data_IF_256253976663
#
_entry.id   IF_256253976663
#
_cell.length_a   1.000
_cell.length_b   1.000
_cell.length_c   1.000
_cell.angle_alpha   90.00
_cell.angle_beta   90.00
_cell.angle_gamma   90.00
#
_symmetry.space_group_name_H-M   'P 1'
#
loop_
_entity.id
_entity.type
_entity.pdbx_description
1 polymer ?
#
# COMPACT_ATOMS: atom_id res chain seq x y z
N UNK A 1 6.69 0.22 6.77
CA UNK A 1 7.22 -0.60 7.85
C UNK A 1 5.89 -1.46 8.60
N UNK A 2 6.13 -2.69 8.39
CA UNK A 2 4.90 -3.12 9.16
C UNK A 2 5.17 -3.28 10.63
N UNK A 3 3.87 -2.97 11.17
CA UNK A 3 3.58 -2.65 12.76
C UNK A 3 3.08 -4.65 13.43
N UNK A 4 3.97 -5.08 14.24
CA UNK A 4 3.28 -6.14 14.81
C UNK A 4 2.53 -6.14 16.00
N UNK A 5 1.56 -7.24 16.18
CA UNK A 5 0.80 -7.15 16.94
C UNK A 5 0.97 -6.67 18.55
N UNK A 6 0.18 -6.19 19.02
CA UNK A 6 0.44 -5.62 20.72
C UNK A 6 1.50 -4.48 20.75
N UNK A 7 1.66 -3.65 19.82
CA UNK A 7 2.77 -2.78 20.08
C UNK A 7 1.67 -1.38 19.62
N UNK A 8 0.87 -1.24 19.51
CA UNK A 8 -0.60 -0.42 19.49
C UNK A 8 -1.22 -0.48 20.70
N UNK A 9 -1.35 0.54 21.02
CA UNK A 9 -3.04 0.46 22.03
C UNK A 9 -3.95 0.31 21.86
N UNK A 10 -4.84 -0.48 22.28
CA UNK A 10 -6.46 -0.80 21.87
C UNK A 10 -6.98 0.38 21.17
N UNK A 11 -6.91 1.72 21.86
CA UNK A 11 -7.34 2.67 21.32
C UNK A 11 -6.86 3.24 20.18
N UNK A 12 -5.86 3.37 19.90
CA UNK A 12 -5.30 3.41 18.79
C UNK A 12 -4.83 2.53 17.43
N UNK A 13 -5.36 1.52 17.84
CA UNK A 13 -5.66 0.24 16.87
C UNK A 13 -6.96 0.42 16.50
N UNK A 14 -8.03 0.46 17.53
CA UNK A 14 -9.46 0.49 16.92
C UNK A 14 -9.96 1.89 16.12
N UNK A 15 -9.19 3.37 16.50
CA UNK A 15 -9.07 4.15 15.78
C UNK A 15 -8.70 4.21 14.37
N UNK A 16 -7.56 3.28 14.38
CA UNK A 16 -6.69 2.98 12.67
C UNK A 16 -7.66 2.59 12.17
N UNK A 17 -8.45 1.02 12.41
CA UNK A 17 -9.72 0.30 11.86
C UNK A 17 -10.46 1.29 11.31
N UNK A 18 -11.22 2.40 12.33
CA UNK A 18 -12.25 3.05 11.97
C UNK A 18 -11.93 3.69 10.05
N UNK A 19 -10.74 4.09 10.74
CA UNK A 19 -10.50 5.32 9.52
C UNK A 19 -9.82 4.16 7.77
N UNK A 20 -8.99 3.06 8.34
CA UNK A 20 -8.99 1.86 7.21
C UNK A 20 -10.36 1.68 6.78
N UNK A 21 -11.16 1.58 7.80
CA UNK A 21 -12.64 1.22 7.30
C UNK A 21 -13.83 1.89 6.09
N UNK A 22 -13.82 3.21 6.55
CA UNK A 22 -14.18 4.23 6.10
C UNK A 22 -13.62 4.34 4.80
N UNK A 23 -11.92 4.39 4.79
CA UNK A 23 -11.73 4.90 3.18
C UNK A 23 -11.68 3.65 2.35
N UNK A 24 -11.86 2.20 2.98
CA UNK A 24 -12.36 1.05 1.74
C UNK A 24 -13.23 1.23 1.24
N UNK A 25 -15.07 1.75 2.04
CA UNK A 25 -16.07 2.09 1.93
C UNK A 25 -15.66 3.15 0.48
N UNK A 26 -14.96 4.15 0.70
CA UNK A 26 -14.77 4.98 -0.75
C UNK A 26 -13.96 4.53 -1.79
N UNK A 27 -13.09 3.39 -1.36
CA UNK A 27 -12.76 3.08 -2.63
C UNK A 27 -13.54 1.93 -3.55
N UNK A 28 -14.76 1.46 -2.89
CA UNK A 28 -15.84 0.37 -3.43
C UNK A 28 -16.81 1.32 -4.12
N UNK A 29 -17.09 2.47 -3.56
CA UNK A 29 -18.02 3.11 -3.83
C UNK A 29 -17.33 3.72 -5.57
N UNK A 30 -16.22 4.02 -5.02
CA UNK A 30 -15.42 4.91 -6.60
C UNK A 30 -15.06 3.61 -7.90
N UNK A 31 -14.92 2.44 -7.11
CA UNK A 31 -14.49 1.42 -7.95
C UNK A 31 -15.78 0.77 -8.78
N UNK A 32 -17.26 1.04 -8.12
CA UNK A 32 -18.25 0.52 -8.46
C UNK A 32 -18.84 0.05 -9.99
N UNK A 33 -18.55 1.34 -10.81
CA UNK A 33 -18.99 1.63 -12.06
C UNK A 33 -17.73 1.20 -13.28
N UNK A 34 -17.10 0.42 -13.14
CA UNK A 34 -15.99 0.50 -13.67
C UNK A 34 -15.87 -1.45 -13.60
N UNK A 35 -15.43 -2.36 -15.29
CA UNK A 35 -15.43 -3.35 -15.73
C UNK A 35 -14.44 -4.01 -14.59
N UNK A 36 -15.27 -4.99 -14.22
CA UNK A 36 -14.35 -6.31 -12.70
C UNK A 36 -13.37 -6.66 -13.46
N UNK A 37 -13.79 -7.55 -15.13
CA UNK A 37 -13.40 -8.89 -15.42
C UNK A 37 -11.51 -8.42 -15.80
N UNK A 38 -11.38 -6.89 -16.57
CA UNK A 38 -9.56 -6.35 -17.04
C UNK A 38 -9.48 -6.04 -15.97
N UNK A 39 -9.74 -5.61 -14.82
CA UNK A 39 -9.00 -5.28 -13.81
C UNK A 39 -8.98 -6.15 -12.64
N UNK A 40 -9.56 -6.94 -12.47
CA UNK A 40 -9.10 -7.98 -11.68
C UNK A 40 -7.70 -8.83 -12.12
N UNK A 41 -7.70 -9.40 -13.15
CA UNK A 41 -6.09 -9.95 -13.45
C UNK A 41 -5.02 -8.66 -13.41
N UNK A 42 -5.38 -7.53 -14.24
CA UNK A 42 -4.25 -6.68 -13.75
C UNK A 42 -4.00 -6.69 -11.97
N UNK A 43 -5.27 -6.11 -11.48
CA UNK A 43 -4.96 -5.72 -9.69
C UNK A 43 -4.25 -7.35 -8.92
N UNK A 44 -4.84 -8.16 -9.50
CA UNK A 44 -3.99 -9.67 -9.22
C UNK A 44 -2.67 -10.03 -8.92
N UNK A 45 -1.99 -9.41 -10.60
CA UNK A 45 -0.82 -9.76 -10.69
C UNK A 45 0.19 -8.57 -10.26
N UNK A 46 -0.23 -7.46 -10.28
CA UNK A 46 0.68 -6.18 -9.42
C UNK A 46 0.51 -6.77 -8.23
N UNK A 47 -0.80 -7.28 -7.30
CA UNK A 47 -0.84 -7.18 -5.79
C UNK A 47 0.33 -8.66 -5.90
N UNK A 48 0.25 -9.48 -6.72
CA UNK A 48 1.41 -10.56 -6.24
C UNK A 48 2.96 -10.17 -6.07
N UNK A 49 3.16 -9.46 -7.64
CA UNK A 49 4.63 -8.91 -7.61
C UNK A 49 4.98 -7.83 -6.90
N UNK A 50 3.63 -7.13 -5.94
CA UNK A 50 4.22 -6.20 -4.88
C UNK A 50 5.05 -7.27 -3.30
N UNK A 51 3.63 -8.53 -3.67
CA UNK A 51 4.22 -9.22 -2.31
C UNK A 51 5.02 -10.08 -2.23
N UNK A 52 5.73 -10.27 -3.50
CA UNK A 52 7.16 -11.13 -3.61
C UNK A 52 8.23 -10.21 -3.32
N UNK A 53 8.20 -8.76 -3.93
CA UNK A 53 9.00 -7.57 -3.67
C UNK A 53 9.14 -7.54 -2.33
N UNK A 54 7.97 -7.45 -1.33
CA UNK A 54 8.13 -7.00 0.08
C UNK A 54 8.89 -7.80 1.00
N UNK A 55 8.41 -9.36 0.51
CA UNK A 55 9.11 -10.38 1.14
C UNK A 55 10.92 -10.41 0.72
N UNK A 56 11.36 -9.44 -0.12
CA UNK A 56 13.24 -9.52 0.02
C UNK A 56 13.13 -8.51 1.15
N UNK A 57 12.94 -8.77 2.39
CA UNK A 57 13.27 -7.92 3.46
C UNK A 57 14.74 -8.27 3.98
N UNK A 58 15.79 -7.10 4.46
CA UNK A 58 17.03 -6.98 4.37
C UNK A 58 16.89 -6.68 6.36
N UNK A 59 17.32 -7.05 7.10
CA UNK A 59 17.64 -6.82 8.23
C UNK A 59 18.46 -5.60 9.10
N UNK A 60 17.89 -4.44 9.50
CA UNK A 60 18.71 -3.36 9.70
C UNK A 60 18.96 -3.99 11.04
N UNK A 61 20.37 -3.19 11.79
CA UNK A 61 20.81 -3.44 12.81
C UNK A 61 19.86 -2.19 13.65
N UNK A 62 19.37 -2.90 14.50
CA UNK A 62 18.20 -1.76 15.49
C UNK A 62 16.90 -2.43 15.47
N UNK A 63 16.59 -3.73 14.95
CA UNK A 63 15.24 -4.34 15.55
C UNK A 63 14.07 -4.26 13.98
N UNK A 64 14.52 -3.23 13.26
CA UNK A 64 14.14 -2.95 11.93
C UNK A 64 14.44 -3.41 10.69
N UNK A 65 13.39 -3.79 9.85
CA UNK A 65 14.02 -4.25 8.25
C UNK A 65 13.80 -2.93 7.62
N UNK A 66 15.46 -3.51 6.46
CA UNK A 66 14.81 -2.52 5.13
C UNK A 66 13.92 -3.42 4.47
N UNK A 67 12.77 -2.46 3.64
CA UNK A 67 11.82 -3.32 2.39
C UNK A 67 11.70 -2.48 1.32
N UNK A 68 11.37 -3.28 0.24
CA UNK A 68 10.26 -2.86 -0.43
C UNK A 68 8.43 -2.43 -0.23
N UNK A 69 8.28 -1.38 -0.36
CA UNK A 69 7.03 -1.15 0.31
C UNK A 69 6.22 -1.07 -1.02
N UNK A 70 6.58 -0.79 -1.80
CA UNK A 70 5.61 -0.86 -3.44
C UNK A 70 4.10 -0.19 -3.48
N UNK A 71 3.74 0.59 -2.57
CA UNK A 71 2.19 1.11 -2.79
C UNK A 71 2.59 2.66 -3.70
N UNK A 72 3.75 3.03 -3.93
CA UNK A 72 3.69 3.98 -4.66
C UNK A 72 3.72 3.34 -6.20
N UNK A 73 4.46 1.93 -6.53
CA UNK A 73 4.67 1.69 -7.80
C UNK A 73 2.60 0.97 -8.12
N UNK A 74 2.46 0.59 -7.14
CA UNK A 74 0.73 -0.14 -7.21
C UNK A 74 0.21 1.21 -7.14
N UNK A 75 0.32 2.20 -6.65
CA UNK A 75 -0.31 3.60 -7.15
C UNK A 75 -0.27 4.13 -8.59
N UNK A 76 1.19 4.28 -9.26
CA UNK A 76 1.42 4.71 -10.25
C UNK A 76 1.24 3.79 -11.68
N UNK A 77 0.80 2.07 -11.41
CA UNK A 77 0.49 1.10 -12.32
C UNK A 77 -1.36 1.06 -12.28
N UNK A 78 -1.73 1.39 -11.22
CA UNK A 78 -3.24 0.86 -11.15
C UNK A 78 -3.99 2.84 -10.74
N UNK A 79 -3.66 3.33 -10.74
CA UNK A 79 -3.78 4.56 -9.74
C UNK A 79 -4.35 4.10 -8.65
N UNK A 80 -4.50 5.64 -7.57
CA UNK A 80 -4.21 5.76 -6.06
C UNK A 80 -5.44 4.81 -5.36
N UNK A 81 -6.49 4.69 -6.04
CA UNK A 81 -7.77 3.83 -5.79
C UNK A 81 -7.78 2.28 -5.54
N UNK A 82 -6.95 2.18 -6.92
CA UNK A 82 -7.39 0.52 -7.37
C UNK A 82 -5.34 0.00 -6.36
N UNK A 83 -4.70 0.94 -6.71
CA UNK A 83 -3.27 0.71 -5.93
C UNK A 83 -3.43 0.13 -4.35
N UNK A 84 -4.51 1.50 -3.75
CA UNK A 84 -4.58 1.16 -2.10
C UNK A 84 -5.35 -0.65 -1.90
N UNK A 85 -6.15 -0.56 -2.89
CA UNK A 85 -6.75 -2.25 -2.66
C UNK A 85 -6.02 -3.22 -3.32
N UNK A 86 -5.19 -3.26 -3.91
CA UNK A 86 -3.99 -3.82 -3.88
C UNK A 86 -2.80 -4.32 -3.27
N UNK A 87 -2.56 -3.33 -2.65
CA UNK A 87 -1.80 -3.02 -0.76
C UNK A 87 -2.64 -3.65 -0.01
N UNK A 88 -4.04 -3.24 0.35
CA UNK A 88 -4.83 -4.21 1.36
C UNK A 88 -4.40 -5.74 0.69
N UNK A 89 -4.58 -5.88 -0.25
CA UNK A 89 -4.44 -7.89 -0.17
C UNK A 89 -3.46 -7.97 -0.02
N UNK A 90 -2.40 -7.89 -0.43
CA UNK A 90 -0.98 -7.79 0.05
C UNK A 90 -0.79 -7.96 1.54
N UNK A 91 -1.26 -6.81 2.11
CA UNK A 91 -0.86 -6.77 3.83
C UNK A 91 -2.26 -7.54 4.60
N UNK A 92 -3.05 -7.72 3.76
CA UNK A 92 -4.40 -9.05 4.23
C UNK A 92 -3.36 -10.29 4.27
N UNK A 93 -3.02 -10.59 2.86
CA UNK A 93 -2.29 -12.15 3.06
C UNK A 93 -1.04 -12.08 3.88
N UNK A 94 -0.31 -10.88 3.79
CA UNK A 94 0.63 -10.96 5.04
C UNK A 94 0.66 -11.34 6.46
N UNK A 95 -0.28 -10.39 6.64
CA UNK A 95 -0.51 -10.72 7.96
C UNK A 95 -0.88 -12.06 8.93
N UNK A 96 -2.03 -12.14 7.88
CA UNK A 96 -3.00 -13.89 7.95
C UNK A 96 -2.18 -15.41 7.74
N UNK A 97 -1.12 -14.99 6.92
CA UNK A 97 -0.39 -16.15 6.29
C UNK A 97 0.87 -16.37 6.62
N UNK A 98 1.52 -15.16 6.75
CA UNK A 98 3.05 -15.11 6.48
C UNK A 98 3.53 -14.78 8.16
N UNK A 99 2.66 -13.96 8.95
CA UNK A 99 2.05 -13.25 10.22
C UNK A 99 3.10 -12.18 10.10
N UNK A 100 3.11 -11.73 9.09
CA UNK A 100 4.39 -10.44 8.71
C UNK A 100 3.21 -9.41 8.98
N UNK A 101 3.46 -8.59 10.25
CA UNK A 101 2.63 -7.66 10.24
C UNK A 101 1.35 -7.69 11.26
N UNK A 102 0.61 -7.40 12.51
CA UNK A 102 -0.17 -7.38 12.90
C UNK A 102 -1.86 -7.50 12.59
N UNK A 103 -2.66 -8.62 13.06
CA UNK A 103 -3.91 -8.35 12.52
C UNK A 103 -4.22 -7.27 13.56
N UNK A 104 -3.84 -6.80 15.19
CA UNK A 104 -4.69 -5.81 15.67
C UNK A 104 -4.24 -4.48 15.17
N UNK A 105 -2.93 -4.31 14.41
CA UNK A 105 -2.20 -3.17 13.18
C UNK A 105 -2.75 -3.22 12.20
N UNK A 106 -3.44 -4.51 11.60
CA UNK A 106 -3.31 -4.26 9.90
C UNK A 106 -4.42 -2.35 9.41
N UNK A 107 -5.19 -1.58 10.17
CA UNK A 107 -5.63 -0.86 10.30
C UNK A 107 -4.66 0.47 10.02
N UNK A 108 -3.22 0.61 10.90
CA UNK A 108 -2.27 1.45 10.83
C UNK A 108 -1.55 1.07 9.66
N UNK A 109 -1.15 -0.19 9.29
CA UNK A 109 -0.04 -0.70 8.15
C UNK A 109 -0.87 -0.27 7.29
N UNK A 110 -2.18 -0.30 6.63
CA UNK A 110 -3.00 0.33 5.36
C UNK A 110 -3.71 1.54 5.45
N UNK A 111 -3.25 2.51 6.61
CA UNK A 111 -3.12 3.81 6.53
C UNK A 111 -1.55 4.09 6.27
N UNK A 112 -0.21 3.59 6.86
CA UNK A 112 0.31 3.72 5.79
C UNK A 112 1.10 3.26 4.29
N UNK A 113 1.06 2.49 4.63
CA UNK A 113 1.86 1.55 3.33
C UNK A 113 0.63 1.32 2.20
N UNK A 114 -0.76 1.48 2.09
CA UNK A 114 -1.78 1.01 1.54
C UNK A 114 -2.46 1.96 0.90
N UNK A 115 -2.73 3.31 2.23
CA UNK A 115 -2.85 4.52 1.32
C UNK A 115 -2.36 5.77 1.95
N UNK A 116 -0.91 6.02 2.53
CA UNK A 116 -0.47 7.44 2.75
C UNK A 116 0.93 6.94 1.57
N UNK A 117 1.91 5.69 1.51
CA UNK A 117 2.61 5.51 0.37
C UNK A 117 1.72 5.46 -0.95
N UNK A 118 0.67 4.59 -1.66
CA UNK A 118 0.05 4.77 -2.45
C UNK A 118 0.09 6.17 -3.05
N UNK A 119 -0.87 7.01 -2.32
CA UNK A 119 -1.35 8.57 -2.44
C UNK A 119 -0.20 9.22 -2.89
N UNK A 120 0.26 9.45 -1.49
CA UNK A 120 1.84 10.07 -2.16
C UNK A 120 2.79 10.04 -3.19
N UNK A 121 3.32 8.45 -3.41
CA UNK A 121 4.09 7.90 -4.27
C UNK A 121 3.52 8.57 -5.76
N UNK A 122 1.95 8.61 -5.73
CA UNK A 122 1.30 9.00 -7.41
C UNK A 122 1.04 10.25 -7.38
N UNK A 123 0.85 11.21 -6.28
CA UNK A 123 1.09 12.56 -6.74
C UNK A 123 2.63 13.22 -7.09
N UNK A 124 3.65 12.87 -5.79
CA UNK A 124 5.14 12.65 -6.75
C UNK A 124 5.22 12.51 -8.15
N UNK A 125 4.84 11.43 -8.78
CA UNK A 125 4.95 10.85 -9.82
C UNK A 125 4.06 12.06 -10.74
N UNK A 126 2.72 12.22 -10.52
CA UNK A 126 1.94 13.24 -11.41
C UNK A 126 2.49 14.52 -11.22
N UNK A 127 3.32 15.05 -10.47
CA UNK A 127 3.76 16.39 -10.30
C UNK A 127 5.44 16.08 -11.19
N UNK A 128 6.16 14.84 -11.13
CA UNK A 128 6.90 15.06 -11.93
C UNK A 128 6.93 14.99 -13.43
N UNK A 129 5.76 14.27 -13.79
CA UNK A 129 5.27 14.13 -15.37
C UNK A 129 5.06 15.68 -15.42
N UNK A 130 4.53 16.27 -14.75
CA UNK A 130 4.11 18.05 -14.95
C UNK A 130 4.99 19.25 -15.03
N UNK A 131 6.11 18.68 -14.84
CA UNK A 131 7.50 19.32 -14.42
C UNK A 131 8.74 18.99 -14.96
N UNK A 132 8.68 18.16 -14.97
CA UNK A 132 10.29 17.37 -15.35
C UNK A 132 10.43 16.00 -16.28
N UNK A 133 8.93 16.32 -16.69
CA UNK A 133 8.88 14.99 -17.58
C UNK A 133 8.61 13.45 -16.93
N UNK A 134 8.79 12.38 -18.19
CA UNK A 134 8.76 10.81 -17.85
C UNK A 134 9.59 10.16 -17.04
N UNK A 135 11.12 10.94 -17.16
CA UNK A 135 12.22 10.18 -16.27
C UNK A 135 12.23 10.66 -14.82
N UNK A 136 11.91 12.25 -14.98
CA UNK A 136 11.49 12.78 -13.62
C UNK A 136 10.50 12.50 -12.73
N UNK A 137 9.42 12.27 -13.47
CA UNK A 137 8.03 11.54 -12.87
C UNK A 137 8.81 10.03 -12.36
N UNK A 138 8.84 9.39 -12.64
CA UNK A 138 9.20 8.02 -11.91
C UNK A 138 10.63 8.04 -11.08
N UNK A 139 11.40 8.74 -11.28
CA UNK A 139 12.08 8.55 -9.83
C UNK A 139 12.03 9.58 -8.92
N UNK A 140 11.01 10.69 -9.20
CA UNK A 140 10.13 11.53 -7.51
C UNK A 140 9.20 10.27 -7.09
N UNK A 141 8.32 9.65 -8.02
CA UNK A 141 6.99 9.00 -7.32
C UNK A 141 8.07 7.69 -6.86
N UNK A 142 8.87 7.06 -7.05
CA UNK A 142 10.06 5.82 -6.48
C UNK A 142 10.77 6.39 -5.62
N UNK A 143 11.27 7.51 -5.31
CA UNK A 143 12.02 7.63 -4.00
C UNK A 143 10.77 8.52 -2.57
N UNK A 144 9.88 9.74 -3.08
CA UNK A 144 9.32 10.23 -2.54
C UNK A 144 8.19 9.55 -1.90
N UNK A 145 7.18 8.79 -2.80
CA UNK A 145 6.43 7.26 -2.58
C UNK A 145 6.53 6.70 -1.50
#
# INVERSE_FOLDING_TARGET
>A
MHIPDGYLDPLVASLTYAIFIVFMICVFYRLRGIPYAERASVLAVVSAGVFVAQMLNWPIVGGTSLHFVGGALAGILLGPWLGSLSMFLVLFVQCIVFHDGGITALGANMINMGIIDVFVGYLFYRLGLRFGGGRLGGILGAFLG
#
